data_IF_802183612334
#
_entry.id   IF_802183612334
#
_cell.length_a   1.000
_cell.length_b   1.000
_cell.length_c   1.000
_cell.angle_alpha   90.00
_cell.angle_beta   90.00
_cell.angle_gamma   90.00
#
_symmetry.space_group_name_H-M   'P 1'
#
loop_
_entity.id
_entity.type
_entity.pdbx_description
1 polymer ?
#
# COMPACT_ATOMS: atom_id res chain seq x y z
N UNK A 1 36.86 -44.75 -36.49
CA UNK A 1 37.38 -43.44 -36.06
C UNK A 1 36.13 -42.83 -35.42
N UNK A 2 36.87 -42.92 -33.61
CA UNK A 2 35.77 -42.92 -32.34
C UNK A 2 36.17 -41.71 -32.16
N UNK A 3 35.82 -40.49 -31.61
CA UNK A 3 36.62 -39.58 -31.43
C UNK A 3 35.52 -39.79 -29.53
N UNK A 4 36.70 -39.51 -28.88
CA UNK A 4 36.39 -39.61 -27.58
C UNK A 4 36.74 -37.92 -26.96
N UNK A 5 35.52 -37.95 -26.68
CA UNK A 5 34.94 -36.67 -25.57
C UNK A 5 35.90 -36.91 -24.26
N UNK A 6 36.70 -35.66 -24.08
CA UNK A 6 37.20 -35.48 -23.23
C UNK A 6 36.24 -34.83 -21.88
N UNK A 7 35.56 -35.08 -20.66
CA UNK A 7 34.76 -34.99 -19.91
C UNK A 7 35.89 -33.66 -18.94
N UNK A 8 35.64 -32.67 -19.24
CA UNK A 8 36.36 -31.57 -17.83
C UNK A 8 36.02 -31.55 -16.62
N UNK A 9 37.20 -31.77 -16.26
CA UNK A 9 38.14 -32.35 -14.86
C UNK A 9 36.92 -31.33 -13.69
N UNK A 10 36.75 -32.09 -13.33
CA UNK A 10 36.11 -31.51 -11.29
C UNK A 10 36.66 -30.76 -11.10
N UNK A 11 36.91 -29.42 -11.31
CA UNK A 11 36.92 -28.26 -10.52
C UNK A 11 36.48 -28.41 -9.00
N UNK A 12 37.76 -28.97 -8.17
CA UNK A 12 37.52 -28.82 -7.00
C UNK A 12 36.39 -27.73 -6.42
N UNK A 13 35.70 -28.01 -5.74
CA UNK A 13 34.80 -26.99 -5.04
C UNK A 13 35.80 -25.92 -3.89
N UNK A 14 35.33 -24.55 -4.47
CA UNK A 14 36.58 -23.31 -3.78
C UNK A 14 36.10 -24.29 -2.09
N UNK A 15 37.75 -24.65 -1.71
CA UNK A 15 38.11 -24.54 -0.25
C UNK A 15 37.37 -23.36 0.33
N UNK A 16 36.35 -24.04 1.39
CA UNK A 16 35.45 -23.16 1.71
C UNK A 16 36.58 -22.27 3.06
N UNK A 17 36.44 -20.86 2.81
CA UNK A 17 37.10 -20.25 3.84
C UNK A 17 37.24 -20.68 5.16
N UNK A 18 38.07 -20.52 5.78
CA UNK A 18 38.34 -21.60 7.14
C UNK A 18 37.38 -20.91 8.36
N UNK A 19 36.47 -21.87 8.79
CA UNK A 19 35.46 -21.71 9.68
C UNK A 19 35.75 -20.72 11.01
N UNK A 20 37.18 -20.56 11.12
CA UNK A 20 37.66 -19.84 12.00
C UNK A 20 37.21 -17.99 11.86
N UNK A 21 37.69 -17.37 10.42
CA UNK A 21 37.11 -16.35 9.91
C UNK A 21 36.07 -15.76 9.86
N UNK A 22 35.13 -16.70 9.78
CA UNK A 22 33.81 -16.34 9.89
C UNK A 22 33.05 -16.33 11.64
N UNK A 23 33.60 -17.05 12.34
CA UNK A 23 33.72 -16.91 13.89
C UNK A 23 33.85 -15.46 14.27
N UNK A 24 35.15 -15.25 14.00
CA UNK A 24 35.85 -13.96 14.38
C UNK A 24 35.46 -13.11 13.58
N UNK A 25 34.39 -12.75 12.57
CA UNK A 25 33.59 -11.79 12.19
C UNK A 25 31.98 -11.60 13.06
N UNK A 26 32.13 -12.77 13.50
CA UNK A 26 30.19 -12.84 14.38
C UNK A 26 31.25 -12.12 15.54
N UNK A 27 31.88 -12.48 16.77
CA UNK A 27 32.39 -12.19 17.82
C UNK A 27 33.18 -10.30 17.48
N UNK A 28 33.14 -10.08 16.31
CA UNK A 28 33.04 -8.52 16.32
C UNK A 28 32.09 -8.18 16.06
N UNK A 29 30.93 -8.33 14.84
CA UNK A 29 30.07 -8.05 14.69
C UNK A 29 28.77 -7.97 15.50
N UNK A 30 28.73 -8.97 16.07
CA UNK A 30 26.96 -9.61 16.78
C UNK A 30 26.42 -8.44 17.45
N UNK A 31 27.42 -7.41 18.25
CA UNK A 31 26.83 -6.39 18.96
C UNK A 31 26.20 -5.26 17.72
N UNK A 32 27.13 -5.11 16.91
CA UNK A 32 26.06 -4.26 16.01
C UNK A 32 25.15 -4.86 15.20
N UNK A 33 25.02 -6.16 14.82
CA UNK A 33 23.80 -6.86 14.43
C UNK A 33 22.67 -6.46 15.43
N UNK A 34 23.14 -7.05 16.05
CA UNK A 34 21.86 -6.78 17.51
C UNK A 34 21.35 -5.65 17.55
N UNK A 35 22.65 -3.72 17.85
CA UNK A 35 21.75 -2.78 17.56
C UNK A 35 21.35 -2.33 16.45
N UNK A 36 21.42 -2.97 15.07
CA UNK A 36 20.81 -2.60 14.11
C UNK A 36 19.17 -3.17 13.63
N UNK A 37 19.60 -4.72 14.27
CA UNK A 37 18.00 -5.36 14.54
C UNK A 37 17.07 -4.51 14.98
N UNK A 38 17.14 -3.89 16.59
CA UNK A 38 16.60 -3.11 17.69
C UNK A 38 16.29 -1.68 16.94
N UNK A 39 17.41 -1.33 16.24
CA UNK A 39 17.10 0.28 16.02
C UNK A 39 15.99 0.47 14.61
N UNK A 40 16.58 -0.42 13.94
CA UNK A 40 15.18 -0.58 12.48
C UNK A 40 13.79 -0.86 12.88
N UNK A 41 13.65 -2.01 14.05
CA UNK A 41 12.53 -2.12 14.58
C UNK A 41 11.97 -1.05 15.26
N UNK A 42 12.39 -0.98 16.02
CA UNK A 42 11.79 0.37 17.20
C UNK A 42 11.63 1.73 16.01
N UNK A 43 12.14 2.21 14.78
CA UNK A 43 11.66 3.29 14.08
C UNK A 43 10.59 3.00 13.65
N UNK A 44 10.37 1.88 12.89
CA UNK A 44 9.44 1.50 11.89
C UNK A 44 8.36 0.82 12.19
N UNK A 45 8.52 0.08 13.39
CA UNK A 45 7.45 -0.62 13.75
C UNK A 45 6.46 -0.24 15.10
N UNK A 46 5.91 1.30 14.76
CA UNK A 46 4.47 1.59 15.71
C UNK A 46 3.57 0.84 15.83
N UNK A 47 3.17 -0.52 14.56
CA UNK A 47 2.28 -1.18 14.88
C UNK A 47 2.49 -2.58 15.23
N UNK A 48 3.49 -2.68 15.56
CA UNK A 48 4.34 -4.49 16.43
C UNK A 48 3.35 -4.17 17.70
N UNK A 49 2.61 -5.74 17.89
CA UNK A 49 1.80 -5.99 18.97
C UNK A 49 3.05 -5.99 20.18
N UNK A 50 2.85 -5.34 21.68
CA UNK A 50 4.18 -5.21 21.98
C UNK A 50 4.24 -6.51 22.85
N UNK A 51 3.74 -7.39 22.95
CA UNK A 51 3.67 -8.98 23.06
C UNK A 51 4.67 -9.64 22.16
N UNK A 52 5.02 -9.07 21.25
CA UNK A 52 5.63 -10.10 20.14
C UNK A 52 6.83 -9.33 19.69
N UNK A 53 7.21 -7.51 20.42
CA UNK A 53 8.51 -7.38 20.02
C UNK A 53 9.71 -7.84 19.85
N UNK A 54 10.11 -8.55 21.41
CA UNK A 54 11.23 -9.60 21.74
C UNK A 54 11.56 -10.16 20.27
N UNK A 55 10.29 -11.05 20.30
CA UNK A 55 10.71 -12.07 19.43
C UNK A 55 10.73 -11.44 17.91
N UNK A 56 10.62 -10.53 17.43
CA UNK A 56 10.51 -9.98 16.30
C UNK A 56 11.81 -9.73 16.09
N UNK A 57 12.47 -8.72 16.80
CA UNK A 57 13.85 -8.51 17.23
C UNK A 57 14.74 -9.69 16.72
N UNK A 58 14.38 -10.87 17.52
CA UNK A 58 15.42 -11.77 17.70
C UNK A 58 15.52 -12.69 16.23
N UNK A 59 14.43 -12.50 15.51
CA UNK A 59 14.20 -13.23 14.05
C UNK A 59 14.92 -12.16 13.68
N UNK A 60 14.49 -10.72 13.39
CA UNK A 60 15.66 -9.98 12.49
C UNK A 60 17.24 -10.33 12.28
N UNK A 61 17.23 -10.57 13.83
CA UNK A 61 18.86 -10.81 14.30
C UNK A 61 19.29 -12.00 13.84
N UNK A 62 18.29 -12.81 13.71
CA UNK A 62 18.55 -14.57 13.43
C UNK A 62 18.96 -14.72 12.08
N UNK A 63 18.41 -14.29 11.19
CA UNK A 63 18.17 -13.86 9.38
C UNK A 63 18.99 -12.86 9.15
N UNK A 64 19.50 -11.90 9.79
CA UNK A 64 20.61 -11.58 9.81
C UNK A 64 22.12 -11.98 9.78
N UNK A 65 22.11 -12.52 10.49
CA UNK A 65 23.25 -13.97 11.35
C UNK A 65 23.00 -14.77 9.81
N UNK A 66 22.28 -15.44 9.81
CA UNK A 66 22.01 -16.15 8.43
C UNK A 66 22.65 -16.03 7.08
N UNK A 67 22.16 -15.01 7.10
CA UNK A 67 22.57 -13.94 5.43
C UNK A 67 24.23 -13.59 5.72
N UNK A 68 24.77 -13.23 6.88
CA UNK A 68 26.01 -12.80 7.05
C UNK A 68 27.05 -13.87 6.44
N UNK A 69 26.33 -15.28 7.11
CA UNK A 69 26.93 -16.28 7.46
C UNK A 69 26.93 -16.97 5.94
N UNK A 70 26.42 -16.94 5.14
CA UNK A 70 25.96 -17.72 3.28
C UNK A 70 26.67 -16.85 2.88
N UNK A 71 26.62 -15.41 2.43
CA UNK A 71 27.86 -14.48 1.87
C UNK A 71 29.05 -14.77 2.48
N UNK A 72 29.66 -14.90 3.44
CA UNK A 72 30.83 -14.87 4.07
C UNK A 72 31.52 -16.65 3.57
N UNK A 73 30.98 -17.34 3.44
CA UNK A 73 30.81 -18.69 2.38
C UNK A 73 31.43 -18.42 1.51
N UNK A 74 30.93 -17.33 0.21
CA UNK A 74 31.12 -17.18 -1.02
C UNK A 74 32.17 -16.53 -1.17
N UNK A 75 32.00 -15.53 -0.65
CA UNK A 75 32.80 -13.86 -1.16
C UNK A 75 32.82 -13.41 0.67
N UNK A 76 34.11 -12.50 0.42
CA UNK A 76 34.39 -11.33 1.50
C UNK A 76 33.68 -10.20 1.41
N UNK A 77 33.44 -9.69 2.70
CA UNK A 77 32.73 -8.97 2.86
C UNK A 77 33.51 -7.39 2.99
N UNK A 78 33.33 -5.95 1.74
CA UNK A 78 34.43 -5.50 2.01
C UNK A 78 34.09 -4.31 3.14
N UNK A 79 32.87 -4.34 3.37
CA UNK A 79 32.32 -3.05 3.95
C UNK A 79 31.21 -3.84 4.79
N UNK A 80 31.71 -4.59 6.31
CA UNK A 80 30.58 -5.17 7.19
C UNK A 80 29.63 -4.42 7.50
N UNK A 81 29.89 -3.09 7.98
CA UNK A 81 29.01 -2.29 8.39
C UNK A 81 27.72 -1.64 7.83
N UNK A 82 28.22 -1.55 6.99
CA UNK A 82 27.47 -0.99 5.39
C UNK A 82 26.71 -2.26 4.98
N UNK A 83 27.42 -3.25 4.51
CA UNK A 83 26.23 -4.61 4.24
C UNK A 83 25.33 -5.01 5.39
N UNK A 84 25.77 -4.80 6.85
CA UNK A 84 24.56 -5.14 8.13
C UNK A 84 23.67 -4.02 8.13
N UNK A 85 24.01 -3.13 7.93
CA UNK A 85 22.80 -2.06 8.06
C UNK A 85 21.63 -2.28 7.12
N UNK A 86 22.32 -2.55 5.76
CA UNK A 86 21.51 -2.55 4.38
C UNK A 86 20.68 -3.89 4.47
N UNK A 87 21.06 -4.91 5.22
CA UNK A 87 20.83 -6.34 5.04
C UNK A 87 19.38 -6.06 6.24
N UNK A 88 20.02 -5.48 7.32
CA UNK A 88 18.76 -5.25 8.65
C UNK A 88 17.60 -4.47 7.70
N UNK A 89 18.00 -3.46 7.42
CA UNK A 89 16.72 -2.67 6.78
C UNK A 89 15.95 -3.19 5.71
N UNK A 90 16.50 -4.22 4.84
CA UNK A 90 16.03 -5.17 3.83
C UNK A 90 14.61 -6.10 4.68
N UNK A 91 15.55 -6.99 5.55
CA UNK A 91 14.71 -8.14 6.53
C UNK A 91 13.24 -7.35 7.73
N UNK A 92 13.99 -6.27 7.72
CA UNK A 92 12.55 -5.52 8.87
C UNK A 92 11.39 -5.06 7.56
N UNK A 93 12.04 -4.89 6.57
CA UNK A 93 11.35 -4.31 5.69
C UNK A 93 9.79 -5.91 5.10
N UNK A 94 10.88 -6.48 5.04
CA UNK A 94 10.21 -8.29 4.68
C UNK A 94 9.17 -8.72 5.93
N UNK A 95 10.27 -8.34 6.43
CA UNK A 95 8.98 -8.97 7.86
C UNK A 95 7.44 -7.80 7.92
N UNK A 96 8.03 -6.42 8.13
CA UNK A 96 6.88 -5.87 8.08
C UNK A 96 5.86 -6.16 6.76
N UNK A 97 6.29 -6.60 5.76
CA UNK A 97 5.18 -7.32 4.63
C UNK A 97 4.68 -7.78 4.73
N UNK A 98 5.17 -9.58 5.37
CA UNK A 98 4.55 -10.02 5.84
C UNK A 98 3.81 -10.17 7.59
N UNK A 99 3.60 -9.63 7.85
CA UNK A 99 2.64 -8.83 8.85
C UNK A 99 1.88 -7.89 7.97
N UNK A 100 2.04 -7.19 7.37
CA UNK A 100 0.59 -6.32 6.58
C UNK A 100 0.04 -7.65 5.92
N UNK A 101 -1.04 -8.19 6.31
CA UNK A 101 -1.75 -9.14 5.35
C UNK A 101 -1.38 -8.62 4.00
N UNK A 102 -1.04 -9.67 3.38
CA UNK A 102 -1.27 -9.18 1.93
C UNK A 102 -3.00 -9.33 1.55
N UNK A 103 -3.78 -8.16 2.16
CA UNK A 103 -5.22 -7.99 1.87
C UNK A 103 -5.30 -8.46 0.56
N UNK A 104 -6.18 -9.23 0.04
CA UNK A 104 -6.44 -9.11 -1.60
C UNK A 104 -6.51 -8.54 -1.79
N UNK A 105 -5.94 -8.30 -3.08
CA UNK A 105 -6.13 -6.81 -3.54
C UNK A 105 -7.32 -6.39 -3.75
N UNK A 106 -8.08 -5.83 -3.56
CA UNK A 106 -9.49 -5.21 -3.65
C UNK A 106 -9.68 -5.43 -4.97
N UNK A 107 -10.69 -6.56 -5.68
CA UNK A 107 -11.03 -6.24 -6.80
C UNK A 107 -12.36 -5.37 -6.72
N UNK A 108 -12.64 -4.46 -7.63
CA UNK A 108 -13.74 -3.46 -8.21
C UNK A 108 -14.54 -5.18 -8.55
N UNK A 109 -16.20 -4.93 -9.01
CA UNK A 109 -16.94 -5.61 -9.14
C UNK A 109 -16.49 -6.00 -11.07
N UNK A 110 -15.42 -5.00 -11.31
CA UNK A 110 -15.24 -5.16 -12.64
C UNK A 110 -14.03 -6.62 -13.29
N UNK A 111 -13.52 -6.93 -11.47
CA UNK A 111 -12.30 -7.66 -11.23
C UNK A 111 -11.11 -6.92 -11.91
N UNK A 112 -11.09 -5.14 -11.92
CA UNK A 112 -9.69 -4.60 -11.91
C UNK A 112 -9.34 -4.30 -10.44
N UNK A 113 -7.59 -3.53 -10.38
CA UNK A 113 -7.39 -3.62 -9.15
C UNK A 113 -7.80 -2.31 -8.80
N UNK A 114 -8.37 -2.43 -7.25
CA UNK A 114 -9.17 -1.15 -6.43
C UNK A 114 -8.33 -0.51 -6.37
N UNK A 115 -8.20 0.75 -7.40
CA UNK A 115 -7.25 2.03 -7.38
C UNK A 115 -7.95 2.71 -6.36
N UNK A 116 -9.02 3.02 -5.48
CA UNK A 116 -9.28 4.23 -4.32
C UNK A 116 -10.50 4.00 -3.83
N UNK A 117 -10.52 3.35 -2.54
CA UNK A 117 -10.57 4.26 -1.54
C UNK A 117 -10.55 3.57 -0.02
N UNK A 118 -10.08 3.65 0.39
CA UNK A 118 -9.46 2.90 1.92
C UNK A 118 -10.69 3.17 2.96
N UNK A 119 -11.35 4.17 2.55
CA UNK A 119 -12.57 4.75 3.34
C UNK A 119 -13.37 3.31 3.49
N UNK A 120 -13.37 2.13 2.82
CA UNK A 120 -14.48 0.88 2.94
C UNK A 120 -13.77 -0.01 3.96
N UNK A 121 -12.79 0.08 4.12
CA UNK A 121 -12.23 -1.15 5.49
C UNK A 121 -12.26 -0.71 6.35
N UNK A 122 -12.56 0.41 7.30
CA UNK A 122 -13.27 0.67 8.37
C UNK A 122 -14.40 0.51 8.61
N UNK A 123 -15.32 -0.32 8.11
CA UNK A 123 -16.48 -0.60 8.43
C UNK A 123 -16.70 -1.58 9.80
N UNK A 124 -16.21 -2.00 10.56
CA UNK A 124 -15.80 -2.81 11.55
C UNK A 124 -15.78 -2.44 12.99
N UNK A 125 -16.40 -1.08 13.01
CA UNK A 125 -16.77 -0.55 14.41
C UNK A 125 -17.75 0.67 14.48
N UNK A 126 -18.35 0.55 13.97
CA UNK A 126 -20.13 1.66 14.07
C UNK A 126 -21.08 0.82 15.06
N UNK A 127 -20.66 0.23 16.19
CA UNK A 127 -21.49 -0.06 17.66
C UNK A 127 -21.66 0.51 18.24
N UNK A 128 -20.77 2.04 18.91
CA UNK A 128 -21.03 2.28 19.47
C UNK A 128 -20.23 4.09 19.16
N UNK A 129 -21.70 4.58 18.59
CA UNK A 129 -20.68 6.55 18.21
C UNK A 129 -21.96 6.82 18.64
N UNK A 130 -22.09 8.03 19.30
CA UNK A 130 -22.26 9.14 19.90
C UNK A 130 -23.37 9.79 19.39
N UNK A 131 -24.48 10.08 19.29
CA UNK A 131 -25.44 10.63 18.61
C UNK A 131 -24.67 11.96 18.00
N UNK A 132 -24.01 12.55 18.94
CA UNK A 132 -23.78 14.19 18.63
C UNK A 132 -22.63 13.56 17.47
N UNK A 133 -21.95 12.51 17.33
CA UNK A 133 -20.58 12.27 16.50
C UNK A 133 -21.30 12.35 14.99
N UNK A 134 -22.05 11.44 15.06
CA UNK A 134 -22.99 11.03 13.89
C UNK A 134 -23.49 12.15 13.55
N UNK A 135 -24.14 13.25 13.65
CA UNK A 135 -24.49 14.47 13.53
C UNK A 135 -23.10 15.41 12.84
N UNK A 136 -22.04 15.31 13.15
CA UNK A 136 -20.96 16.19 12.97
C UNK A 136 -20.62 15.39 11.57
N UNK A 137 -20.72 14.09 12.00
CA UNK A 137 -19.77 13.02 10.64
C UNK A 137 -20.94 13.57 9.11
N UNK A 138 -22.29 13.36 9.75
CA UNK A 138 -23.04 13.66 8.53
C UNK A 138 -23.07 14.91 7.69
N UNK A 139 -22.72 16.13 8.63
CA UNK A 139 -22.23 17.66 7.89
C UNK A 139 -20.72 17.33 7.03
N UNK A 140 -20.48 16.63 7.93
CA UNK A 140 -18.89 16.81 6.79
C UNK A 140 -18.82 15.79 5.35
N UNK A 141 -19.59 14.61 5.50
CA UNK A 141 -19.93 14.02 4.40
C UNK A 141 -21.03 15.45 3.15
N UNK A 142 -21.78 15.96 3.74
CA UNK A 142 -22.25 16.40 2.50
C UNK A 142 -22.01 17.35 2.59
N UNK A 143 -20.90 18.22 3.20
CA UNK A 143 -19.99 19.44 2.36
C UNK A 143 -18.84 19.15 1.84
N UNK A 144 -18.58 17.65 1.77
CA UNK A 144 -17.27 16.84 0.86
C UNK A 144 -18.13 16.81 -0.20
N UNK A 145 -19.15 15.97 -0.34
CA UNK A 145 -19.65 15.43 -1.56
C UNK A 145 -20.51 17.02 -1.97
N UNK A 146 -20.80 18.15 -1.50
CA UNK A 146 -21.09 19.35 -2.19
C UNK A 146 -19.65 19.96 -3.16
N UNK A 147 -18.25 19.91 -2.37
CA UNK A 147 -17.52 19.61 -3.12
C UNK A 147 -17.36 19.16 -4.17
N UNK A 148 -17.27 18.00 -4.26
CA UNK A 148 -17.28 17.09 -4.83
C UNK A 148 -17.70 17.40 -6.28
N UNK A 149 -19.49 17.55 -5.85
CA UNK A 149 -20.18 17.96 -6.92
C UNK A 149 -19.95 19.38 -7.67
N UNK A 150 -19.14 20.30 -6.94
CA UNK A 150 -18.51 21.36 -7.47
C UNK A 150 -17.52 21.46 -8.40
N UNK A 151 -16.41 20.49 -7.83
CA UNK A 151 -15.32 19.91 -9.38
C UNK A 151 -15.79 18.96 -10.27
N UNK A 152 -17.03 18.29 -10.18
CA UNK A 152 -17.63 17.86 -10.90
C UNK A 152 -18.35 19.11 -12.33
N UNK A 153 -18.83 19.52 -11.93
CA UNK A 153 -19.64 20.34 -12.76
C UNK A 153 -19.00 21.29 -13.33
N UNK A 154 -17.83 21.72 -12.92
CA UNK A 154 -16.24 21.76 -14.29
C UNK A 154 -15.79 21.11 -14.77
N UNK A 155 -16.38 20.13 -15.01
CA UNK A 155 -15.34 19.12 -16.11
C UNK A 155 -16.37 18.98 -17.49
N UNK A 156 -15.42 18.44 -18.60
CA UNK A 156 -16.19 18.40 -19.52
C UNK A 156 -17.31 17.61 -19.51
N UNK A 157 -18.32 18.17 -20.68
CA UNK A 157 -19.27 17.33 -20.67
C UNK A 157 -19.31 15.20 -20.53
N UNK A 158 -18.58 14.92 -21.51
CA UNK A 158 -18.53 13.61 -21.30
C UNK A 158 -17.63 13.23 -20.26
N UNK A 159 -16.58 13.76 -19.34
CA UNK A 159 -16.05 13.52 -17.77
C UNK A 159 -17.36 14.19 -16.99
N UNK A 160 -18.12 14.99 -16.90
CA UNK A 160 -18.75 14.73 -16.08
C UNK A 160 -20.00 13.97 -15.83
N UNK A 161 -20.52 13.65 -17.07
CA UNK A 161 -21.23 12.47 -17.13
C UNK A 161 -20.68 11.02 -16.66
N UNK A 162 -19.44 10.79 -16.81
CA UNK A 162 -18.81 9.33 -16.44
C UNK A 162 -18.90 9.56 -14.85
N UNK A 163 -18.20 11.00 -14.60
CA UNK A 163 -18.81 10.77 -12.92
C UNK A 163 -19.49 10.91 -12.69
N UNK A 164 -20.43 11.51 -12.91
CA UNK A 164 -21.81 11.04 -12.65
C UNK A 164 -22.49 10.02 -12.37
N UNK A 165 -22.06 9.48 -13.65
CA UNK A 165 -22.75 7.79 -13.67
C UNK A 165 -21.82 6.79 -12.37
N UNK A 166 -20.83 6.82 -12.55
CA UNK A 166 -19.97 6.24 -11.38
C UNK A 166 -19.84 6.49 -10.06
N UNK A 167 -20.65 7.70 -9.65
CA UNK A 167 -21.25 8.39 -8.39
C UNK A 167 -22.21 7.90 -7.79
N UNK A 168 -23.62 7.48 -8.87
CA UNK A 168 -24.65 7.04 -8.58
C UNK A 168 -24.92 5.72 -8.10
N UNK A 169 -23.83 4.76 -9.08
CA UNK A 169 -23.55 3.69 -8.67
C UNK A 169 -22.69 2.95 -7.27
N UNK A 170 -22.29 4.06 -6.97
CA UNK A 170 -21.53 3.51 -5.65
C UNK A 170 -21.69 4.17 -4.83
N UNK A 171 -22.70 5.02 -4.70
CA UNK A 171 -22.92 6.01 -3.42
C UNK A 171 -23.94 5.52 -2.66
N UNK A 172 -23.76 5.16 -1.36
CA UNK A 172 -24.90 4.47 -0.83
C UNK A 172 -26.14 4.92 0.24
N UNK A 173 -26.34 6.66 -0.07
CA UNK A 173 -27.08 6.98 0.25
C UNK A 173 -27.89 8.00 -1.25
N UNK A 174 -28.64 7.61 -1.69
CA UNK A 174 -28.93 8.39 -3.14
C UNK A 174 -30.11 9.31 -3.23
N UNK A 175 -30.43 9.45 -1.58
CA UNK A 175 -31.32 10.68 -1.08
C UNK A 175 -30.31 11.84 -0.85
N UNK A 176 -28.92 11.45 -0.36
CA UNK A 176 -27.97 13.12 -0.16
C UNK A 176 -27.74 13.21 -1.39
N UNK A 177 -27.12 12.41 -2.30
CA UNK A 177 -26.67 12.76 -3.32
C UNK A 177 -27.34 13.24 -4.14
N UNK A 178 -28.96 13.26 -4.74
CA UNK A 178 -29.90 13.86 -5.52
C UNK A 178 -30.17 15.30 -4.86
N UNK A 179 -30.08 15.57 -3.42
CA UNK A 179 -30.44 16.75 -2.66
C UNK A 179 -29.41 17.67 -3.10
N UNK A 180 -27.87 17.45 -3.30
CA UNK A 180 -26.70 18.49 -3.28
C UNK A 180 -27.07 18.12 -5.02
N UNK A 181 -27.37 17.50 -6.04
CA UNK A 181 -27.00 17.57 -7.50
C UNK A 181 -28.04 18.59 -7.73
N UNK A 182 -29.32 18.49 -6.96
CA UNK A 182 -30.99 19.31 -7.22
C UNK A 182 -29.99 20.60 -6.81
N UNK A 183 -29.60 20.70 -5.92
CA UNK A 183 -28.90 22.58 -5.64
C UNK A 183 -28.09 22.66 -6.71
N UNK A 184 -27.20 21.86 -7.52
CA UNK A 184 -26.30 22.41 -9.00
C UNK A 184 -27.41 22.40 -10.52
N UNK A 185 -28.40 22.11 -10.19
CA UNK A 185 -29.02 21.83 -11.77
C UNK A 185 -29.22 20.56 -12.16
N UNK A 186 -28.58 19.88 -11.72
CA UNK A 186 -28.14 18.38 -12.14
C UNK A 186 -29.53 17.65 -11.75
N UNK A 187 -29.95 17.38 -13.24
CA UNK A 187 -31.03 16.13 -12.97
C UNK A 187 -29.96 14.46 -13.17
N UNK A 188 -30.29 13.60 -11.90
CA UNK A 188 -29.68 13.00 -11.61
C UNK A 188 -30.31 11.26 -11.97
N UNK A 189 -31.36 11.45 -12.22
CA UNK A 189 -32.80 10.48 -12.63
C UNK A 189 -32.40 10.06 -14.27
N UNK A 190 -31.95 11.34 -14.90
CA UNK A 190 -31.56 10.68 -16.54
C UNK A 190 -30.20 10.56 -16.63
N UNK A 191 -29.54 10.51 -15.68
CA UNK A 191 -28.44 10.17 -15.72
C UNK A 191 -28.14 8.43 -15.64
N UNK A 192 -27.62 7.82 -16.73
CA UNK A 192 -27.56 6.20 -16.49
C UNK A 192 -26.41 5.82 -17.48
N UNK A 193 -26.09 4.62 -16.95
CA UNK A 193 -24.51 4.12 -18.29
C UNK A 193 -25.17 3.88 -19.46
N UNK A 194 -24.80 4.01 -21.02
CA UNK A 194 -25.35 3.58 -22.13
C UNK A 194 -25.47 1.74 -21.74
N UNK A 195 -26.72 2.02 -22.71
CA UNK A 195 -26.76 0.20 -23.09
C UNK A 195 -25.67 -0.12 -23.71
N UNK A 196 -24.99 0.32 -24.72
CA UNK A 196 -24.30 0.45 -25.94
C UNK A 196 -22.87 0.23 -25.27
N UNK A 197 -22.54 -1.33 -25.52
CA UNK A 197 -20.84 -1.69 -24.71
C UNK A 197 -19.53 -0.58 -24.72
N UNK A 198 -19.89 -0.35 -26.68
CA UNK A 198 -18.63 0.62 -26.94
C UNK A 198 -19.07 2.24 -26.04
N UNK A 199 -19.88 2.47 -26.46
CA UNK A 199 -19.95 3.77 -25.47
C UNK A 199 -20.03 4.00 -24.15
N UNK A 200 -20.16 2.77 -22.77
CA UNK A 200 -19.62 2.99 -21.99
C UNK A 200 -18.24 2.40 -21.96
N UNK A 201 -17.56 1.86 -22.39
CA UNK A 201 -16.05 1.79 -22.53
C UNK A 201 -15.74 2.57 -23.07
N UNK A 202 -16.27 3.78 -23.67
CA UNK A 202 -15.40 5.65 -24.15
C UNK A 202 -16.21 5.94 -22.78
N UNK A 203 -17.04 5.40 -22.10
CA UNK A 203 -17.66 6.86 -20.71
C UNK A 203 -16.17 6.27 -19.60
N UNK A 204 -16.20 4.92 -19.37
CA UNK A 204 -15.04 4.78 -18.78
C UNK A 204 -13.48 4.95 -19.16
N UNK A 205 -13.32 4.87 -19.84
CA UNK A 205 -12.24 5.48 -20.58
C UNK A 205 -11.90 6.74 -20.26
N UNK A 206 -13.03 8.01 -20.27
CA UNK A 206 -13.42 9.09 -19.91
C UNK A 206 -12.89 9.91 -18.21
N UNK A 207 -13.56 8.32 -17.67
CA UNK A 207 -13.68 8.31 -16.44
C UNK A 207 -12.38 8.31 -15.64
N UNK A 208 -11.29 7.69 -16.31
CA UNK A 208 -9.75 7.86 -15.79
C UNK A 208 -9.43 9.11 -15.85
N UNK A 209 -9.47 10.01 -17.48
CA UNK A 209 -9.13 11.42 -17.68
C UNK A 209 -9.44 11.77 -16.50
N UNK A 210 -11.19 11.93 -15.90
CA UNK A 210 -11.82 12.81 -15.30
C UNK A 210 -11.04 12.59 -13.96
N UNK A 211 -10.60 11.89 -13.12
CA UNK A 211 -10.36 10.85 -12.01
C UNK A 211 -8.94 12.14 -11.83
N UNK A 212 -8.50 12.00 -12.86
CA UNK A 212 -6.83 12.83 -13.03
C UNK A 212 -6.94 14.22 -13.33
N UNK A 213 -8.22 14.84 -13.27
CA UNK A 213 -8.83 16.22 -13.82
C UNK A 213 -7.84 17.24 -12.02
N UNK A 214 -7.27 18.36 -12.18
CA UNK A 214 -6.26 19.00 -11.24
C UNK A 214 -7.57 19.19 -10.21
N UNK A 215 -8.51 19.85 -10.39
CA UNK A 215 -9.93 19.93 -9.16
C UNK A 215 -9.86 18.57 -8.71
N UNK A 216 -10.37 17.33 -9.09
CA UNK A 216 -10.36 16.19 -8.56
C UNK A 216 -9.29 15.65 -7.92
N UNK A 217 -7.94 16.20 -8.29
CA UNK A 217 -6.95 15.72 -7.64
C UNK A 217 -6.57 16.42 -6.46
N UNK A 218 -7.04 17.90 -6.36
CA UNK A 218 -6.93 18.71 -5.15
C UNK A 218 -7.71 18.61 -4.13
N UNK A 219 -8.98 18.27 -4.39
CA UNK A 219 -10.37 17.49 -3.27
C UNK A 219 -9.92 15.95 -2.68
N UNK A 220 -8.83 14.97 -3.46
CA UNK A 220 -8.52 14.00 -3.42
C UNK A 220 -7.55 14.19 -1.89
N UNK A 221 -6.22 15.03 -2.72
CA UNK A 221 -5.53 15.26 -1.74
C UNK A 221 -6.06 16.36 -0.27
N UNK A 222 -7.22 17.27 -0.41
CA UNK A 222 -7.75 17.63 0.82
C UNK A 222 -8.00 16.62 1.69
N UNK A 223 -8.75 15.71 0.95
CA UNK A 223 -10.11 14.15 1.64
C UNK A 223 -8.44 13.27 2.34
N UNK A 224 -7.18 13.26 1.96
CA UNK A 224 -6.17 12.94 2.10
C UNK A 224 -5.78 13.50 4.06
N UNK A 225 -5.33 14.45 3.64
CA UNK A 225 -5.40 15.39 4.93
C UNK A 225 -5.93 15.33 5.90
N UNK A 226 -7.32 15.35 5.66
CA UNK A 226 -8.67 15.66 6.88
C UNK A 226 -8.59 13.79 7.50
N UNK A 227 -8.49 12.85 7.04
CA UNK A 227 -8.17 11.62 7.07
C UNK A 227 -6.79 11.12 8.22
N UNK A 228 -5.89 12.38 7.53
CA UNK A 228 -4.82 12.56 8.32
C UNK A 228 -4.82 12.84 9.80
N UNK A 229 -5.33 13.88 9.88
CA UNK A 229 -5.40 14.88 10.69
C UNK A 229 -7.50 15.06 11.49
N UNK A 230 -7.85 14.11 12.10
CA UNK A 230 -9.60 14.22 12.02
C UNK A 230 -9.82 15.08 13.59
N UNK A 231 -8.37 15.66 14.02
CA UNK A 231 -8.86 16.43 15.35
C UNK A 231 -8.78 18.15 15.14
N UNK A 232 -8.24 18.47 14.08
CA UNK A 232 -8.23 20.19 13.86
C UNK A 232 -9.76 21.12 13.30
#
# INVERSE_FOLDING_TARGET
MQATMAVPVDTEPPLYPAGQEIDCFFDQYDSYISLQAQRRFSRKNSMARAETYDLDVDDVKQSLRLHCWLVLRQHTIENPRAYISRAAFNETVSLARQYKPCSQLTLDDDGELFQGNISQTLHTSNQDLDPAEVVEHNEDATHWLELAINAIVQLPQTQRYAMLSSIKERFDDPQQLRAVCHKHNIDLDGIQWPEHPVETQRLRASLSVARKNKAMQHLRLALQHKLENPAE
#
